data_IF_100432020737
#
_entry.id   IF_100432020737
#
_cell.length_a   1.000
_cell.length_b   1.000
_cell.length_c   1.000
_cell.angle_alpha   90.00
_cell.angle_beta   90.00
_cell.angle_gamma   90.00
#
_symmetry.space_group_name_H-M   'P 1'
#
loop_
_entity.id
_entity.type
_entity.pdbx_description
1 polymer ?
#
# COMPACT_ATOMS: atom_id res chain seq x y z
N UNK A 1 -6.60 20.31 8.28
CA UNK A 1 -6.48 20.09 7.42
C UNK A 1 -5.70 18.58 7.02
N UNK A 2 -6.96 17.13 7.00
CA UNK A 2 -6.25 16.04 6.65
C UNK A 2 -6.24 15.48 5.04
N UNK A 3 -4.98 15.41 4.61
CA UNK A 3 -4.86 14.84 3.25
C UNK A 3 -5.00 13.17 2.88
N UNK A 4 -5.29 12.71 2.48
CA UNK A 4 -5.99 11.45 1.40
C UNK A 4 -4.97 11.51 0.35
N UNK A 5 -3.46 11.01 0.22
CA UNK A 5 -2.61 10.48 -0.76
C UNK A 5 -3.06 9.40 -1.19
N UNK A 6 -2.73 9.30 -2.86
CA UNK A 6 -2.92 8.47 -3.56
C UNK A 6 -1.59 8.13 -4.27
N UNK A 7 -0.58 6.75 -4.35
CA UNK A 7 0.45 6.73 -5.11
C UNK A 7 0.26 5.86 -5.83
N UNK A 8 0.89 6.26 -6.96
CA UNK A 8 0.46 5.34 -8.39
C UNK A 8 1.92 5.09 -9.17
N UNK A 9 1.54 4.74 -10.48
CA UNK A 9 2.79 4.44 -10.96
C UNK A 9 2.63 5.63 -12.53
N UNK A 10 2.78 4.70 -13.82
CA UNK A 10 2.44 5.35 -15.02
C UNK A 10 0.75 5.61 -15.03
N UNK A 11 0.00 4.17 -14.55
CA UNK A 11 -1.45 4.76 -14.80
C UNK A 11 -2.34 5.57 -13.92
N UNK A 12 -3.24 6.70 -14.26
CA UNK A 12 -3.62 7.52 -14.12
C UNK A 12 -5.05 7.92 -14.02
N UNK A 13 -5.74 6.93 -15.05
CA UNK A 13 -7.13 7.32 -15.24
C UNK A 13 -7.88 6.55 -13.41
N UNK A 14 -7.37 5.93 -12.39
CA UNK A 14 -8.34 5.66 -11.70
C UNK A 14 -7.34 6.47 -10.15
N UNK A 15 -6.21 6.97 -10.10
CA UNK A 15 -6.16 7.78 -9.31
C UNK A 15 -6.38 9.18 -8.98
N UNK A 16 -6.61 9.75 -10.60
CA UNK A 16 -7.60 11.16 -10.81
C UNK A 16 -9.04 10.78 -10.21
N UNK A 17 -10.03 9.70 -11.21
CA UNK A 17 -11.10 9.78 -10.74
C UNK A 17 -11.45 9.27 -8.98
N UNK A 18 -10.34 8.66 -8.39
CA UNK A 18 -10.54 8.71 -7.36
C UNK A 18 -10.47 9.86 -6.44
N UNK A 19 -9.46 11.21 -6.76
CA UNK A 19 -9.39 12.22 -6.00
C UNK A 19 -10.36 13.53 -6.28
N UNK A 20 -10.83 13.21 -7.55
CA UNK A 20 -11.90 14.22 -8.10
C UNK A 20 -13.61 13.71 -7.40
N UNK A 21 -13.42 12.43 -6.83
CA UNK A 21 -14.71 11.39 -5.97
C UNK A 21 -14.86 12.09 -4.51
N UNK A 22 -13.63 11.79 -4.07
CA UNK A 22 -13.20 12.31 -2.50
C UNK A 22 -13.17 14.09 -2.56
N UNK A 23 -12.70 14.65 -3.49
CA UNK A 23 -13.30 15.84 -3.16
C UNK A 23 -14.31 16.77 -3.59
N UNK A 24 -15.23 16.10 -4.70
CA UNK A 24 -16.29 16.10 -4.44
C UNK A 24 -17.83 16.08 -3.28
N UNK A 25 -17.22 15.12 -2.29
CA UNK A 25 -18.07 14.63 -1.45
C UNK A 25 -17.94 15.98 -0.61
N UNK A 26 -16.79 16.99 -0.89
CA UNK A 26 -16.85 18.08 0.41
C UNK A 26 -17.18 17.97 1.54
N UNK A 27 -16.49 17.35 2.27
CA UNK A 27 -16.20 16.98 3.59
C UNK A 27 -15.35 17.78 4.05
N UNK A 28 -15.71 18.65 5.20
CA UNK A 28 -14.66 19.79 5.90
C UNK A 28 -13.32 19.34 6.47
N UNK A 29 -12.83 19.78 6.33
CA UNK A 29 -11.27 19.83 6.60
C UNK A 29 -10.58 18.26 5.86
N UNK A 30 -11.08 18.04 5.30
CA UNK A 30 -10.72 16.88 3.80
C UNK A 30 -10.30 17.32 2.30
N UNK A 31 -9.26 16.64 2.15
CA UNK A 31 -8.59 16.70 0.53
C UNK A 31 -8.46 15.50 0.08
N UNK A 32 -8.18 15.10 -0.83
CA UNK A 32 -7.55 14.13 -1.83
C UNK A 32 -6.70 14.68 -2.89
N UNK A 33 -5.19 14.30 -2.81
CA UNK A 33 -4.33 14.65 -3.63
C UNK A 33 -3.27 13.29 -4.21
N UNK A 34 -2.30 13.93 -5.51
CA UNK A 34 -1.59 12.72 -5.42
C UNK A 34 -0.42 12.93 -4.74
N UNK A 35 0.28 12.10 -4.17
CA UNK A 35 1.09 11.73 -2.98
C UNK A 35 2.63 12.50 -3.74
N UNK A 36 2.88 13.30 -2.92
CA UNK A 36 4.31 14.01 -3.22
C UNK A 36 5.21 13.81 -2.25
N UNK A 37 6.21 13.76 -2.76
CA UNK A 37 7.60 13.11 -2.12
C UNK A 37 8.69 13.68 -2.49
N UNK A 38 9.37 14.75 -1.54
CA UNK A 38 10.48 15.42 -1.79
C UNK A 38 11.76 14.74 -1.30
N UNK A 39 11.43 14.38 -0.03
CA UNK A 39 12.46 13.78 0.26
C UNK A 39 12.45 12.58 1.60
N UNK A 40 12.91 11.43 2.41
CA UNK A 40 12.26 10.84 3.21
C UNK A 40 13.27 10.37 4.45
N UNK A 41 13.41 11.59 5.61
CA UNK A 41 13.84 10.81 6.50
C UNK A 41 13.33 9.96 7.80
N UNK A 42 14.38 9.40 8.21
CA UNK A 42 13.93 7.82 9.48
C UNK A 42 13.11 8.54 10.49
N UNK A 43 12.09 8.13 10.70
CA UNK A 43 11.09 8.37 11.77
C UNK A 43 10.30 9.85 11.63
N UNK A 44 10.56 10.55 10.48
CA UNK A 44 10.02 11.41 9.93
C UNK A 44 8.33 11.02 9.62
N UNK A 45 7.49 12.12 9.67
CA UNK A 45 6.03 11.46 9.60
C UNK A 45 5.82 12.87 8.58
N UNK A 46 5.08 12.21 7.11
CA UNK A 46 4.41 12.85 6.44
C UNK A 46 3.45 13.64 6.74
N UNK A 47 2.85 14.28 5.49
CA UNK A 47 1.55 15.24 6.20
C UNK A 47 0.18 14.35 5.30
N UNK A 48 0.14 13.64 4.94
CA UNK A 48 -0.70 12.53 4.87
C UNK A 48 -1.40 11.51 5.89
N UNK A 49 -2.58 11.77 6.31
CA UNK A 49 -3.48 11.19 7.28
C UNK A 49 -3.63 9.71 6.73
N UNK A 50 -4.12 9.76 5.49
CA UNK A 50 -4.01 8.83 4.65
C UNK A 50 -3.48 8.14 3.35
N UNK A 51 -2.84 6.92 3.10
CA UNK A 51 -2.04 6.93 1.51
C UNK A 51 -3.05 5.70 1.56
N UNK A 52 -3.71 5.84 0.03
CA UNK A 52 -3.53 4.62 -1.27
C UNK A 52 -2.49 4.27 -1.60
N UNK A 53 -1.96 3.36 -1.59
CA UNK A 53 -0.83 2.66 -2.45
C UNK A 53 -1.04 1.58 -3.86
N UNK A 54 -1.00 2.00 -4.48
CA UNK A 54 -1.21 1.37 -5.99
C UNK A 54 0.22 1.07 -6.73
N UNK A 55 1.21 0.94 -5.91
CA UNK A 55 2.87 0.69 -7.07
C UNK A 55 3.59 0.31 -6.12
N UNK A 56 3.80 -0.05 -4.76
CA UNK A 56 4.88 -0.16 -3.86
C UNK A 56 5.64 -1.41 -3.94
N UNK A 57 4.55 -2.38 -4.35
CA UNK A 57 4.56 -3.75 -5.51
C UNK A 57 5.97 -3.57 -6.27
N UNK A 58 5.88 -2.52 -7.25
CA UNK A 58 7.07 -2.68 -7.98
C UNK A 58 8.28 -2.03 -7.42
N UNK A 59 8.30 -1.31 -6.83
CA UNK A 59 9.15 -0.08 -6.72
C UNK A 59 9.58 -0.04 -4.92
N UNK A 60 11.04 -0.63 -4.95
CA UNK A 60 11.57 -0.68 -3.40
C UNK A 60 11.15 0.79 -2.79
N UNK A 61 11.71 1.75 -3.40
CA UNK A 61 11.62 3.17 -2.71
C UNK A 61 10.38 3.71 -2.29
N UNK A 62 9.53 3.32 -2.87
CA UNK A 62 7.94 3.59 -2.46
C UNK A 62 7.36 2.66 -0.99
N UNK A 63 8.14 1.05 -0.65
CA UNK A 63 7.58 0.36 0.04
C UNK A 63 8.18 0.90 1.38
N UNK A 64 9.52 1.65 1.42
CA UNK A 64 10.69 1.72 2.15
C UNK A 64 9.80 2.97 3.20
N UNK A 65 8.90 3.97 2.21
CA UNK A 65 8.31 5.36 1.95
C UNK A 65 7.00 5.26 2.96
N UNK A 66 6.31 4.22 2.91
CA UNK A 66 5.20 3.69 3.14
C UNK A 66 5.25 3.03 4.44
N UNK A 67 6.35 2.63 4.92
CA UNK A 67 6.26 1.91 6.21
C UNK A 67 6.97 2.65 7.12
N UNK A 68 7.86 3.54 6.70
CA UNK A 68 7.86 4.90 7.60
C UNK A 68 6.33 5.79 7.73
N UNK A 69 5.67 5.99 7.13
CA UNK A 69 4.68 6.55 6.98
C UNK A 69 3.65 5.97 7.97
N UNK A 70 3.53 4.51 7.62
CA UNK A 70 3.04 3.71 8.29
C UNK A 70 3.62 4.14 9.94
N UNK A 71 4.69 3.64 10.72
CA UNK A 71 5.48 3.91 11.77
C UNK A 71 4.99 5.04 12.01
N UNK A 72 5.09 6.36 12.00
CA UNK A 72 4.53 7.56 12.04
C UNK A 72 3.57 8.08 12.32
N UNK A 73 2.37 7.34 11.87
CA UNK A 73 1.05 7.55 12.61
C UNK A 73 -0.07 7.85 10.67
N UNK A 74 0.78 7.26 9.71
CA UNK A 74 -0.27 7.41 8.64
C UNK A 74 -1.11 5.77 8.14
N UNK A 75 -2.33 6.28 8.13
CA UNK A 75 -2.80 4.99 7.86
C UNK A 75 -2.23 4.64 6.30
N UNK A 76 -1.98 3.28 5.86
CA UNK A 76 -1.64 3.05 4.62
C UNK A 76 -2.63 2.29 4.00
N UNK A 77 -3.22 1.97 3.04
CA UNK A 77 -3.67 1.31 2.17
C UNK A 77 -3.37 0.68 0.84
N UNK A 78 -3.00 -0.27 0.56
CA UNK A 78 -2.96 -1.39 1.35
C UNK A 78 -1.86 -1.64 2.76
N UNK A 79 -2.28 -2.23 3.80
CA UNK A 79 -0.89 -2.48 5.20
C UNK A 79 0.36 -2.81 4.31
N UNK A 80 1.18 -2.22 4.31
CA UNK A 80 2.76 -1.90 3.52
C UNK A 80 3.57 -3.16 4.26
N UNK A 81 3.14 -3.61 5.70
CA UNK A 81 3.85 -5.02 5.63
C UNK A 81 3.30 -6.26 5.08
N UNK A 82 2.15 -6.38 4.63
CA UNK A 82 1.57 -7.13 3.73
C UNK A 82 2.01 -7.11 2.50
N UNK A 83 3.25 -7.44 1.98
CA UNK A 83 3.62 -7.31 0.64
C UNK A 83 4.92 -8.08 -0.28
N UNK A 84 4.91 -9.50 0.78
CA UNK A 84 6.10 -10.61 0.68
C UNK A 84 5.65 -11.95 -0.07
N UNK A 85 6.83 -12.27 -0.51
CA UNK A 85 5.97 -13.85 -1.49
C UNK A 85 5.46 -15.04 -0.58
N UNK A 86 6.10 -14.74 0.88
CA UNK A 86 5.65 -15.49 1.94
C UNK A 86 4.39 -15.54 2.60
N UNK A 87 3.42 -14.16 2.07
CA UNK A 87 1.76 -13.84 2.11
C UNK A 87 1.55 -14.72 1.08
N UNK A 88 2.10 -14.99 0.19
CA UNK A 88 0.77 -15.56 -1.24
C UNK A 88 1.00 -17.09 -0.72
N UNK A 89 1.83 -17.66 -0.39
CA UNK A 89 1.62 -19.22 0.50
C UNK A 89 0.88 -19.23 2.01
N UNK A 90 1.32 -17.89 2.52
CA UNK A 90 0.11 -17.77 3.81
C UNK A 90 -1.42 -17.35 3.60
N UNK A 91 -1.77 -16.62 2.25
CA UNK A 91 -3.14 -16.45 1.87
C UNK A 91 -3.74 -17.66 1.03
N UNK A 92 -2.83 -18.87 1.04
CA UNK A 92 -3.53 -19.88 0.08
C UNK A 92 -3.78 -20.86 1.01
N UNK A 93 -2.88 -20.82 2.75
CA UNK A 93 -2.95 -21.68 4.02
C UNK A 93 -4.29 -21.03 4.55
N UNK A 94 -4.22 -19.87 4.61
CA UNK A 94 -5.53 -19.31 4.96
C UNK A 94 -6.64 -19.51 4.30
N UNK A 95 -6.66 -19.88 3.07
CA UNK A 95 -8.03 -19.87 2.41
C UNK A 95 -8.75 -21.25 2.53
N UNK A 96 -7.32 -22.40 2.55
CA UNK A 96 -7.58 -23.71 2.64
C UNK A 96 -8.17 -24.05 4.45
N UNK A 97 -7.82 -23.28 5.32
CA UNK A 97 -8.68 -23.35 6.66
C UNK A 97 -10.08 -22.57 6.65
N UNK A 98 -10.27 -21.22 5.94
CA UNK A 98 -11.60 -20.50 5.84
C UNK A 98 -12.40 -21.51 5.14
N UNK A 99 -11.85 -22.56 4.50
CA UNK A 99 -12.80 -23.37 3.51
C UNK A 99 -13.09 -22.91 1.99
N UNK A 100 -11.96 -22.23 1.57
CA UNK A 100 -12.39 -21.10 0.42
C UNK A 100 -11.50 -22.38 -0.63
N UNK A 101 -11.48 -22.79 -1.79
CA UNK A 101 -11.52 -23.22 -2.64
C UNK A 101 -10.14 -22.28 -3.17
N UNK A 102 -9.03 -23.52 -3.45
CA UNK A 102 -7.55 -22.57 -4.13
C UNK A 102 -7.07 -23.73 -4.84
N UNK A 103 -6.21 -23.69 -5.49
CA UNK A 103 -5.27 -24.72 -6.25
C UNK A 103 -4.28 -25.47 -5.48
N UNK A 104 -4.39 -26.66 -5.56
CA UNK A 104 -3.21 -27.21 -4.37
C UNK A 104 -2.00 -27.05 -4.64
N UNK A 105 -1.48 -26.50 -3.23
CA UNK A 105 0.12 -25.25 -3.67
C UNK A 105 1.10 -26.10 -2.81
N UNK A 106 2.24 -26.24 -2.83
CA UNK A 106 3.32 -26.24 -2.01
C UNK A 106 4.53 -25.54 -1.97
N UNK A 107 5.29 -25.16 -0.81
CA UNK A 107 6.02 -24.12 -0.63
C UNK A 107 7.52 -24.96 -0.40
N UNK A 108 8.54 -24.94 -1.61
CA UNK A 108 9.85 -26.23 -1.83
C UNK A 108 10.67 -25.10 -1.51
N UNK A 109 11.85 -25.91 -0.49
CA UNK A 109 13.24 -24.86 -0.57
C UNK A 109 14.04 -25.25 -1.76
N UNK A 110 14.90 -23.84 -1.64
CA UNK A 110 15.96 -23.95 -2.78
C UNK A 110 16.46 -24.95 -3.26
N UNK A 111 16.79 -25.63 -4.64
CA UNK A 111 17.85 -26.49 -4.41
C UNK A 111 19.64 -26.10 -4.37
N UNK A 112 19.75 -25.09 -4.51
CA UNK A 112 21.19 -24.06 -3.83
C UNK A 112 20.97 -23.87 -2.48
N UNK A 113 21.70 -23.26 -2.26
CA UNK A 113 21.84 -22.63 -0.77
C UNK A 113 21.91 -21.20 -1.55
N UNK A 114 21.16 -19.90 -0.93
CA UNK A 114 20.86 -18.41 -1.62
C UNK A 114 22.12 -17.89 -1.60
#
# INVERSE_FOLDING_TARGET
MKKIGILFGQENTFPQAFIDRVNQKSVDGITAEFVNITEVEQAVATDYAVIIDRISQDVPFYRAYLKNAALTGTAVINNPFWWSADEKFFNNALAVQLGVPVPKTLLLPSKARP
#
